data_IF_031781636522
#
_entry.id   IF_031781636522
#
_cell.length_a   1.000
_cell.length_b   1.000
_cell.length_c   1.000
_cell.angle_alpha   90.00
_cell.angle_beta   90.00
_cell.angle_gamma   90.00
#
_symmetry.space_group_name_H-M   'P 1'
#
loop_
_entity.id
_entity.type
_entity.pdbx_description
1 polymer ?
#
# COMPACT_ATOMS: atom_id res chain seq x y z
N UNK A 1 -11.72 -31.41 -9.39
CA UNK A 1 -13.32 -31.60 -8.38
C UNK A 1 -12.89 -31.40 -6.88
N UNK A 2 -11.84 -31.70 -6.17
CA UNK A 2 -11.06 -31.70 -4.99
C UNK A 2 -10.87 -30.15 -4.56
N UNK A 3 -10.87 -29.07 -5.07
CA UNK A 3 -10.58 -27.70 -4.28
C UNK A 3 -11.72 -27.24 -3.66
N UNK A 4 -13.13 -27.29 -4.05
CA UNK A 4 -14.23 -26.72 -3.85
C UNK A 4 -15.01 -26.66 -2.63
N UNK A 5 -14.60 -28.15 -1.57
CA UNK A 5 -15.51 -28.39 -0.83
C UNK A 5 -14.74 -27.66 0.48
N UNK A 6 -13.42 -27.76 0.82
CA UNK A 6 -12.85 -27.04 1.82
C UNK A 6 -13.07 -25.98 0.98
N UNK A 7 -13.24 -24.89 0.70
CA UNK A 7 -13.48 -23.54 0.75
C UNK A 7 -14.65 -23.21 1.39
N UNK A 8 -15.78 -23.91 1.16
CA UNK A 8 -17.43 -23.61 1.76
C UNK A 8 -16.92 -23.89 3.51
N UNK A 9 -16.08 -25.26 3.67
CA UNK A 9 -15.75 -25.41 5.62
C UNK A 9 -15.40 -23.80 5.95
N UNK A 10 -14.63 -23.24 5.03
CA UNK A 10 -13.21 -21.99 5.95
C UNK A 10 -14.52 -20.89 5.41
N UNK A 11 -15.70 -20.77 4.88
CA UNK A 11 -16.37 -19.67 4.71
C UNK A 11 -16.77 -19.01 5.82
N UNK A 12 -17.24 -19.54 7.31
CA UNK A 12 -17.94 -19.40 8.12
C UNK A 12 -16.56 -17.91 8.86
N UNK A 13 -15.93 -19.34 9.21
CA UNK A 13 -14.46 -18.43 9.85
C UNK A 13 -13.98 -17.08 9.13
N UNK A 14 -14.07 -17.18 7.24
CA UNK A 14 -14.18 -16.26 6.96
C UNK A 14 -14.98 -15.07 6.66
N UNK A 15 -16.47 -15.43 7.42
CA UNK A 15 -17.43 -14.42 8.10
C UNK A 15 -16.91 -13.68 9.17
N UNK A 16 -16.81 -14.56 9.59
CA UNK A 16 -15.90 -13.83 11.36
C UNK A 16 -14.66 -12.73 11.08
N UNK A 17 -13.85 -13.49 10.64
CA UNK A 17 -12.72 -12.57 10.07
C UNK A 17 -12.66 -10.96 9.79
N UNK A 18 -13.90 -11.36 8.60
CA UNK A 18 -14.48 -10.17 7.65
C UNK A 18 -15.20 -9.62 8.25
N UNK A 19 -15.28 -9.74 9.44
CA UNK A 19 -16.50 -8.92 10.48
C UNK A 19 -16.16 -8.25 11.58
N UNK A 20 -14.68 -8.85 11.83
CA UNK A 20 -13.54 -8.29 13.25
C UNK A 20 -13.36 -7.29 12.37
N UNK A 21 -12.53 -7.32 10.70
CA UNK A 21 -11.96 -6.04 10.16
C UNK A 21 -13.46 -5.05 10.02
N UNK A 22 -14.38 -5.54 9.38
CA UNK A 22 -15.51 -4.23 9.45
C UNK A 22 -15.56 -3.65 10.27
N UNK A 23 -15.71 -4.28 11.52
CA UNK A 23 -16.10 -3.17 12.85
C UNK A 23 -14.87 -2.53 13.08
N UNK A 24 -13.59 -3.17 13.14
CA UNK A 24 -12.29 -2.66 12.74
C UNK A 24 -12.06 -0.83 11.95
N UNK A 25 -12.75 -1.44 10.67
CA UNK A 25 -12.82 -0.42 9.87
C UNK A 25 -14.19 1.20 10.19
N UNK A 26 -14.70 0.54 10.88
CA UNK A 26 -16.04 1.08 11.43
C UNK A 26 -15.54 2.15 12.21
N UNK A 27 -14.88 1.58 13.55
CA UNK A 27 -14.49 2.10 14.61
C UNK A 27 -13.52 3.32 13.99
N UNK A 28 -12.49 3.08 12.53
CA UNK A 28 -11.63 4.55 12.32
C UNK A 28 -12.59 5.16 11.35
N UNK A 29 -13.51 4.68 10.54
CA UNK A 29 -14.18 5.65 9.99
C UNK A 29 -15.19 6.17 10.80
N UNK A 30 -15.87 6.31 11.74
CA UNK A 30 -16.66 6.72 12.95
C UNK A 30 -15.42 7.66 13.81
N UNK A 31 -13.99 7.79 13.74
CA UNK A 31 -13.51 8.79 14.33
C UNK A 31 -13.36 8.09 15.69
N UNK A 32 -13.91 6.79 16.19
CA UNK A 32 -13.32 6.14 17.71
C UNK A 32 -11.89 5.80 17.52
N UNK A 33 -11.45 5.25 16.47
CA UNK A 33 -10.11 4.92 16.76
C UNK A 33 -9.57 6.49 16.08
N UNK A 34 -8.46 6.97 16.55
CA UNK A 34 -7.62 7.79 16.49
C UNK A 34 -6.69 7.70 15.05
N UNK A 35 -6.21 8.71 13.87
CA UNK A 35 -5.56 8.05 13.18
C UNK A 35 -5.01 9.95 12.67
N UNK A 36 -3.61 9.61 12.65
CA UNK A 36 -2.61 10.40 12.73
C UNK A 36 -2.32 10.98 10.68
N UNK A 37 -2.91 12.54 10.27
CA UNK A 37 -2.41 12.53 9.27
C UNK A 37 -1.05 13.49 8.86
N UNK A 38 0.07 12.75 8.83
CA UNK A 38 1.12 13.63 8.26
C UNK A 38 1.31 14.88 7.62
N UNK A 39 2.17 15.72 8.37
CA UNK A 39 2.76 17.02 7.66
C UNK A 39 2.96 17.09 6.15
N UNK A 40 3.92 15.78 5.83
CA UNK A 40 4.80 15.50 4.76
C UNK A 40 3.65 15.04 4.09
N UNK A 41 4.17 14.94 2.65
CA UNK A 41 3.29 14.64 1.28
C UNK A 41 3.93 13.35 1.95
N UNK A 42 2.86 12.12 1.80
CA UNK A 42 2.95 10.84 2.10
C UNK A 42 1.88 10.06 1.36
N UNK A 43 2.90 9.25 0.54
CA UNK A 43 2.10 8.14 -0.18
C UNK A 43 2.29 6.64 0.03
N UNK A 44 1.42 6.06 0.35
CA UNK A 44 1.12 4.99 1.13
C UNK A 44 0.93 3.84 -0.27
N UNK A 45 1.83 2.69 -0.74
CA UNK A 45 1.13 1.81 -1.51
C UNK A 45 1.33 0.19 -0.45
N UNK A 46 0.24 -0.36 -1.27
CA UNK A 46 -0.01 -1.45 -0.54
C UNK A 46 -1.17 -2.38 -1.73
N UNK A 47 -1.58 -3.46 -0.79
CA UNK A 47 -2.75 -4.27 -1.21
C UNK A 47 -3.64 -4.57 -0.28
N UNK A 48 -4.89 -5.35 -0.73
CA UNK A 48 -6.19 -6.11 -0.23
C UNK A 48 -5.57 -7.38 0.57
N UNK A 49 -4.79 -8.12 -0.21
CA UNK A 49 -4.30 -9.43 -0.27
C UNK A 49 -3.10 -9.97 0.22
N UNK A 50 -3.78 -10.94 0.58
CA UNK A 50 -1.86 -11.75 0.77
C UNK A 50 -1.55 -12.47 -0.08
N UNK A 51 0.07 -12.08 -0.30
CA UNK A 51 0.50 -12.25 -1.42
C UNK A 51 0.74 -11.21 -2.43
N UNK A 52 2.20 -11.26 -3.16
CA UNK A 52 3.09 -10.66 -4.01
C UNK A 52 2.32 -9.80 -5.03
N UNK A 53 1.73 -8.36 -4.95
CA UNK A 53 0.82 -7.66 -6.33
C UNK A 53 2.06 -6.60 -6.89
N UNK A 54 3.10 -7.04 -6.21
CA UNK A 54 3.95 -5.66 -7.37
C UNK A 54 4.23 -4.69 -6.21
N UNK A 55 4.39 -4.78 -4.90
CA UNK A 55 4.40 -3.57 -4.14
C UNK A 55 6.14 -3.11 -4.21
N UNK A 56 7.20 -3.97 -4.42
CA UNK A 56 8.44 -3.37 -4.35
C UNK A 56 8.92 -3.10 -5.65
N UNK A 57 8.35 -3.26 -6.95
CA UNK A 57 8.69 -2.65 -8.04
C UNK A 57 7.68 -1.10 -8.12
N UNK A 58 6.50 -0.94 -7.71
CA UNK A 58 5.96 0.37 -7.35
C UNK A 58 6.50 0.93 -6.81
N UNK A 59 7.14 0.42 -5.33
CA UNK A 59 7.79 1.43 -4.39
C UNK A 59 9.27 2.08 -5.43
N UNK A 60 9.71 1.30 -6.07
CA UNK A 60 10.89 1.71 -6.52
C UNK A 60 10.84 2.23 -8.00
N UNK A 61 10.13 1.93 -8.50
CA UNK A 61 9.35 3.02 -9.58
C UNK A 61 8.94 4.33 -9.29
N UNK A 62 8.19 4.44 -7.99
CA UNK A 62 8.07 6.12 -7.50
C UNK A 62 9.49 6.54 -6.86
N UNK A 63 10.07 5.82 -6.03
CA UNK A 63 11.60 5.97 -5.61
C UNK A 63 12.60 7.00 -7.07
N UNK A 64 12.73 6.31 -8.24
CA UNK A 64 12.91 6.97 -9.11
C UNK A 64 12.67 7.87 -10.10
N UNK A 65 10.95 8.16 -9.90
CA UNK A 65 10.35 9.07 -10.60
C UNK A 65 10.40 10.37 -9.50
N UNK A 66 10.97 10.29 -8.22
CA UNK A 66 10.86 11.69 -6.99
C UNK A 66 12.04 12.23 -7.43
N UNK A 67 13.64 10.96 -7.48
CA UNK A 67 14.83 11.33 -7.64
C UNK A 67 14.88 11.72 -9.30
N UNK A 68 14.55 11.23 -10.50
CA UNK A 68 14.59 12.01 -11.70
C UNK A 68 13.91 13.19 -11.65
N UNK A 69 13.09 13.73 -11.44
CA UNK A 69 11.85 15.15 -11.07
C UNK A 69 12.53 16.15 -10.51
N UNK A 70 13.94 15.96 -10.04
CA UNK A 70 14.26 17.00 -8.77
C UNK A 70 13.40 17.37 -7.73
N UNK A 71 12.44 16.45 -7.89
CA UNK A 71 11.42 16.54 -6.23
C UNK A 71 12.22 15.74 -5.06
N UNK A 72 13.39 15.67 -5.02
CA UNK A 72 14.48 15.40 -3.87
C UNK A 72 15.76 16.06 -3.77
N UNK A 73 15.26 17.51 -3.62
CA UNK A 73 16.29 18.67 -3.45
C UNK A 73 17.24 17.66 -2.41
N UNK A 74 18.40 17.54 -2.35
CA UNK A 74 19.09 17.05 -0.62
C UNK A 74 18.52 15.84 -0.40
N UNK A 75 18.00 14.70 -1.08
CA UNK A 75 17.51 13.69 -0.34
C UNK A 75 16.04 13.60 0.53
N UNK A 76 15.41 14.70 0.23
CA UNK A 76 13.80 14.74 0.64
C UNK A 76 13.03 13.29 0.13
N UNK A 77 13.45 12.53 -0.33
CA UNK A 77 12.43 11.36 -0.24
C UNK A 77 13.06 10.59 0.69
N UNK A 78 12.16 9.98 1.75
CA UNK A 78 12.15 8.70 2.39
C UNK A 78 11.21 7.60 1.84
N UNK A 79 11.54 6.60 2.64
CA UNK A 79 10.43 5.50 2.58
C UNK A 79 10.69 5.04 3.76
N UNK A 80 9.49 4.25 4.26
CA UNK A 80 9.37 3.71 5.40
C UNK A 80 8.45 2.77 5.54
N UNK A 81 9.21 1.38 5.83
CA UNK A 81 8.94 0.18 5.68
C UNK A 81 8.84 -0.62 7.40
N UNK A 82 8.01 -1.66 7.41
CA UNK A 82 7.78 -2.66 8.52
C UNK A 82 9.24 -2.55 9.37
N UNK A 83 10.01 -3.80 8.00
CA UNK A 83 11.32 -4.52 8.63
C UNK A 83 10.69 -5.63 9.07
N UNK A 84 9.78 -6.20 8.07
CA UNK A 84 9.39 -7.87 7.98
C UNK A 84 10.77 -8.61 8.44
N UNK A 85 10.46 -9.41 9.71
CA UNK A 85 11.77 -10.17 9.56
C UNK A 85 12.44 -10.40 10.45
N UNK A 86 12.94 -8.49 10.91
CA UNK A 86 14.00 -8.00 11.37
C UNK A 86 13.61 -8.86 13.17
N UNK A 87 15.38 -8.75 13.83
CA UNK A 87 14.97 -8.82 15.15
C UNK A 87 14.40 -7.39 15.92
N UNK A 88 15.47 -6.34 15.47
CA UNK A 88 15.38 -4.93 16.06
C UNK A 88 13.87 -4.36 16.09
N UNK A 89 13.36 -3.81 16.79
CA UNK A 89 12.19 -3.37 17.24
C UNK A 89 12.49 -1.83 17.32
N UNK A 90 11.20 -0.85 17.02
CA UNK A 90 10.90 0.84 17.23
C UNK A 90 11.64 1.45 15.82
N UNK A 91 12.02 2.31 15.88
CA UNK A 91 12.25 3.63 14.77
C UNK A 91 13.59 3.25 14.47
N UNK A 92 14.09 3.25 13.01
CA UNK A 92 15.03 2.91 12.92
C UNK A 92 15.95 3.53 11.56
N UNK A 93 16.89 4.28 11.42
CA UNK A 93 17.90 4.93 10.02
C UNK A 93 18.31 3.85 9.56
N UNK A 94 18.02 3.79 8.34
CA UNK A 94 19.03 2.12 8.02
C UNK A 94 20.38 3.05 7.53
N UNK A 95 21.49 2.07 7.82
CA UNK A 95 22.86 3.04 7.46
C UNK A 95 23.91 1.41 7.16
N UNK A 96 25.28 1.55 6.40
CA UNK A 96 25.85 0.76 6.20
C UNK A 96 26.26 -0.57 6.59
N UNK A 97 26.14 -0.47 8.15
CA UNK A 97 26.35 -1.16 9.28
C UNK A 97 24.98 -2.66 8.68
N UNK A 98 23.62 -1.85 8.92
CA UNK A 98 22.61 -2.93 8.85
C UNK A 98 22.85 -3.39 7.60
N UNK A 99 21.73 -5.06 7.86
CA UNK A 99 21.50 -6.58 7.97
C UNK A 99 20.43 -6.53 7.57
N UNK A 100 20.06 -7.68 7.47
CA UNK A 100 18.42 -8.47 6.95
C UNK A 100 17.80 -8.17 8.58
N UNK A 101 19.14 -9.22 9.51
CA UNK A 101 18.43 -9.10 10.87
C UNK A 101 18.05 -7.95 11.41
N UNK A 102 18.85 -6.43 10.72
CA UNK A 102 18.49 -5.50 12.02
C UNK A 102 17.58 -4.62 11.13
N UNK A 103 16.99 -4.71 9.93
CA UNK A 103 16.23 -3.69 9.17
C UNK A 103 15.10 -4.51 7.95
N UNK A 104 15.45 -5.68 7.89
CA UNK A 104 14.33 -6.94 6.92
C UNK A 104 15.24 -6.81 5.84
N UNK A 105 14.59 -7.90 5.07
CA UNK A 105 15.11 -8.10 3.48
C UNK A 105 14.65 -6.91 2.47
N UNK A 106 13.48 -6.67 2.52
CA UNK A 106 12.99 -5.31 1.15
C UNK A 106 13.90 -3.90 1.79
N UNK A 107 13.85 -3.74 2.96
CA UNK A 107 14.24 -2.38 3.46
C UNK A 107 15.88 -2.03 3.18
N UNK A 108 16.59 -3.26 3.59
CA UNK A 108 17.79 -3.63 3.46
C UNK A 108 18.24 -3.24 1.57
N UNK A 109 17.43 -4.13 1.18
CA UNK A 109 17.27 -4.12 -0.57
C UNK A 109 17.10 -2.95 -1.12
N UNK A 110 16.30 -1.55 -0.48
CA UNK A 110 15.92 -0.31 -0.74
C UNK A 110 17.41 0.70 -0.64
N UNK A 111 17.60 -0.29 0.61
CA UNK A 111 18.57 0.83 1.20
C UNK A 111 19.97 0.52 0.01
N UNK A 112 20.71 -0.52 -0.28
CA UNK A 112 21.46 -0.73 -1.44
C UNK A 112 21.40 -0.26 -2.23
N UNK A 113 20.18 -0.08 -3.19
CA UNK A 113 19.97 0.26 -4.50
C UNK A 113 19.65 1.80 -4.41
N UNK A 114 19.10 2.28 -3.74
CA UNK A 114 19.01 3.84 -3.30
C UNK A 114 20.04 5.12 -2.69
N UNK A 115 20.29 4.32 -1.48
CA UNK A 115 21.62 4.71 -0.94
C UNK A 115 22.60 5.57 -1.88
N UNK A 116 22.79 6.97 -1.57
CA UNK A 116 22.25 7.89 -0.51
C UNK A 116 21.22 8.58 -0.82
N UNK A 117 20.84 8.46 -2.39
CA UNK A 117 19.54 9.34 -2.90
C UNK A 117 18.31 9.03 -2.05
N UNK A 118 18.23 8.29 -1.28
CA UNK A 118 17.39 8.38 -0.63
C UNK A 118 17.27 7.95 1.19
N UNK A 119 16.61 8.21 1.70
CA UNK A 119 16.39 7.57 3.10
C UNK A 119 15.87 6.86 3.35
N UNK A 120 16.02 5.80 4.09
CA UNK A 120 15.33 4.45 4.46
C UNK A 120 15.24 4.08 5.61
N UNK A 121 13.51 4.00 6.19
CA UNK A 121 13.18 3.70 7.16
C UNK A 121 12.82 2.59 8.13
N UNK A 122 12.41 2.11 8.99
CA UNK A 122 12.31 1.51 9.58
C UNK A 122 11.02 1.36 10.85
N UNK A 123 9.88 1.17 10.76
CA UNK A 123 9.06 1.28 12.17
C UNK A 123 7.65 0.90 12.35
N UNK A 124 7.35 -0.01 13.36
CA UNK A 124 6.28 -0.84 13.35
C UNK A 124 4.89 0.63 13.39
N UNK A 125 4.98 1.01 14.22
CA UNK A 125 4.40 2.35 14.67
C UNK A 125 4.49 3.45 13.48
N UNK A 126 3.54 3.63 12.48
CA UNK A 126 3.87 4.12 11.38
C UNK A 126 3.56 5.73 11.85
N UNK A 127 2.43 6.13 12.46
CA UNK A 127 2.65 7.27 12.80
C UNK A 127 3.44 8.33 13.84
N UNK A 128 4.22 7.73 14.81
CA UNK A 128 5.37 7.60 15.42
C UNK A 128 6.60 7.88 14.53
N UNK A 129 6.76 6.85 13.61
CA UNK A 129 8.25 6.67 12.74
C UNK A 129 8.36 7.83 11.44
N UNK A 130 7.03 8.39 11.76
CA UNK A 130 6.00 9.76 10.24
C UNK A 130 7.22 11.24 10.98
N UNK A 131 6.66 10.90 12.57
CA UNK A 131 6.48 11.77 13.55
C UNK A 131 8.80 12.04 13.51
N UNK A 132 8.79 10.91 13.92
CA UNK A 132 10.39 10.37 13.93
C UNK A 132 11.47 11.39 12.89
N UNK A 133 10.90 10.95 11.92
CA UNK A 133 11.45 11.49 10.52
C UNK A 133 11.69 12.82 10.10
N UNK A 134 10.19 13.17 10.44
CA UNK A 134 10.06 14.96 10.41
C UNK A 134 10.86 15.42 11.70
N UNK A 135 10.99 15.19 13.11
CA UNK A 135 12.16 15.37 13.74
C UNK A 135 13.48 15.48 13.57
N UNK A 136 14.01 14.26 13.11
CA UNK A 136 15.28 14.06 12.51
C UNK A 136 15.66 14.71 11.17
N UNK A 137 14.83 14.81 10.17
CA UNK A 137 15.14 15.55 8.96
C UNK A 137 13.94 16.24 8.53
N UNK A 138 13.69 17.36 8.77
CA UNK A 138 12.98 18.24 8.77
C UNK A 138 12.40 18.86 7.04
N UNK A 139 13.39 18.69 6.23
CA UNK A 139 13.80 19.11 4.91
C UNK A 139 13.42 17.33 4.38
N UNK A 140 12.93 16.50 4.78
CA UNK A 140 12.35 15.40 4.02
C UNK A 140 10.95 16.03 3.27
N UNK A 141 10.64 15.85 2.14
CA UNK A 141 9.47 16.52 1.55
C UNK A 141 8.57 15.62 1.53
N UNK A 142 9.04 14.07 1.36
CA UNK A 142 7.93 12.73 1.19
C UNK A 142 8.13 11.73 1.65
N UNK A 143 7.48 10.89 2.12
CA UNK A 143 7.96 10.06 2.62
C UNK A 143 6.54 8.80 2.10
N UNK A 144 7.21 7.88 1.18
CA UNK A 144 6.77 6.33 0.96
C UNK A 144 6.40 5.21 1.53
N UNK A 145 5.41 4.92 2.20
CA UNK A 145 4.84 4.00 3.32
C UNK A 145 4.67 2.85 2.47
N UNK A 146 5.46 1.14 2.51
CA UNK A 146 5.19 0.37 2.30
C UNK A 146 5.01 -0.38 3.05
N UNK A 147 3.51 -1.13 2.10
CA UNK A 147 2.68 -2.28 2.96
C UNK A 147 1.28 -1.57 3.33
N UNK A 148 1.60 0.06 3.50
CA UNK A 148 0.73 0.85 4.94
C UNK A 148 -1.01 0.93 4.39
N UNK A 149 -1.19 -0.20 3.57
CA UNK A 149 -2.60 0.56 3.13
C UNK A 149 -3.86 -0.07 4.41
N UNK A 150 -3.18 -0.88 4.93
CA UNK A 150 -4.71 -1.34 6.52
C UNK A 150 -3.67 -0.59 7.23
N UNK A 151 -2.71 0.30 7.58
CA UNK A 151 -2.48 0.80 8.17
C UNK A 151 -3.32 1.89 8.49
N UNK A 152 -3.95 2.43 9.11
CA UNK A 152 -5.75 3.04 9.13
C UNK A 152 -5.27 4.48 10.41
N UNK A 153 -4.16 4.28 10.88
CA UNK A 153 -4.03 5.22 12.06
C UNK A 153 -2.92 6.30 11.18
N UNK A 154 -2.57 5.83 10.17
CA UNK A 154 -1.94 6.54 9.18
C UNK A 154 -3.13 7.04 7.99
N UNK A 155 -3.14 8.33 7.76
CA UNK A 155 -4.29 9.31 6.64
C UNK A 155 -2.73 9.64 5.75
N UNK A 156 -2.71 8.97 4.68
CA UNK A 156 -1.50 9.41 3.65
C UNK A 156 -2.22 10.13 2.83
N UNK A 157 -1.67 11.26 2.27
CA UNK A 157 -2.29 12.69 1.05
C UNK A 157 -2.39 11.33 -0.23
N UNK A 158 -1.74 10.17 -0.87
CA UNK A 158 -2.29 9.64 -1.85
C UNK A 158 -2.05 7.99 -1.40
N UNK A 159 -3.01 7.75 -1.66
CA UNK A 159 -3.14 5.78 -1.17
C UNK A 159 -3.64 4.81 -2.47
N UNK A 160 -2.22 4.45 -2.50
CA UNK A 160 -2.47 3.76 -3.81
C UNK A 160 -2.38 2.18 -3.58
N UNK A 161 -3.61 1.66 -4.18
CA UNK A 161 -3.91 0.25 -4.05
C UNK A 161 -3.39 -0.70 -5.34
N UNK A 162 -2.68 -2.07 -4.94
CA UNK A 162 -2.29 -2.70 -5.87
C UNK A 162 -3.20 -3.65 -6.10
N UNK A 163 -3.34 -4.14 -7.33
CA UNK A 163 -3.85 -5.56 -8.23
C UNK A 163 -3.69 -6.36 -8.51
N UNK A 164 -3.35 -7.81 -8.75
CA UNK A 164 -3.02 -8.15 -9.16
C UNK A 164 -3.93 -8.62 -10.34
N UNK A 165 -3.30 -8.83 -11.66
CA UNK A 165 -4.35 -8.89 -12.84
C UNK A 165 -5.42 -10.17 -12.66
N UNK A 166 -4.51 -11.54 -12.52
CA UNK A 166 -4.77 -12.69 -12.55
C UNK A 166 -5.56 -13.09 -11.12
N UNK A 167 -5.51 -12.01 -10.13
CA UNK A 167 -6.39 -12.53 -8.87
C UNK A 167 -7.00 -11.06 -8.47
N UNK A 168 -8.25 -10.33 -9.05
CA UNK A 168 -8.80 -9.22 -8.73
C UNK A 168 -9.41 -9.50 -7.31
N UNK A 169 -9.12 -8.36 -6.68
CA UNK A 169 -9.95 -8.21 -5.05
C UNK A 169 -11.44 -8.37 -5.08
N UNK A 170 -11.73 -8.38 -6.08
CA UNK A 170 -13.19 -7.94 -6.34
C UNK A 170 -14.09 -9.26 -6.45
N UNK A 171 -13.22 -10.44 -6.84
CA UNK A 171 -13.58 -12.29 -6.87
C UNK A 171 -13.26 -13.13 -5.91
N UNK A 172 -12.25 -12.25 -4.80
CA UNK A 172 -11.42 -12.99 -3.80
C UNK A 172 -12.74 -12.72 -2.50
N UNK A 173 -12.18 -13.63 -1.55
CA UNK A 173 -13.37 -13.59 -0.37
C UNK A 173 -11.83 -13.21 1.12
N UNK A 174 -12.38 -12.59 2.22
CA UNK A 174 -11.19 -12.24 3.31
C UNK A 174 -11.07 -14.05 3.90
N UNK A 175 -9.59 -13.85 4.18
CA UNK A 175 -9.05 -15.13 4.60
C UNK A 175 -9.99 -15.62 5.95
N UNK A 176 -9.75 -17.37 5.90
CA UNK A 176 -9.18 -17.84 5.43
C UNK A 176 -9.25 -18.80 4.17
N UNK A 177 -10.62 -18.16 3.69
CA UNK A 177 -11.53 -18.90 2.61
C UNK A 177 -10.75 -18.04 1.44
N UNK A 178 -10.34 -16.88 1.20
CA UNK A 178 -9.94 -16.02 0.50
C UNK A 178 -8.73 -15.48 1.03
N UNK A 179 -7.63 -14.46 0.07
CA UNK A 179 -6.62 -13.87 0.43
C UNK A 179 -6.91 -12.51 0.76
N UNK A 180 -8.03 -12.50 1.26
CA UNK A 180 -8.38 -10.58 1.74
C UNK A 180 -7.83 -10.53 2.62
N UNK A 181 -6.97 -9.34 3.24
CA UNK A 181 -6.74 -8.89 4.35
C UNK A 181 -8.21 -8.40 5.05
N UNK A 182 -9.17 -7.78 4.42
CA UNK A 182 -10.72 -7.17 4.90
C UNK A 182 -11.16 -7.38 4.00
N UNK A 183 -12.31 -7.02 3.81
CA UNK A 183 -13.61 -6.70 3.40
C UNK A 183 -13.24 -6.05 1.90
N UNK A 184 -13.74 -6.55 0.41
CA UNK A 184 -14.07 -5.90 -0.53
C UNK A 184 -13.79 -3.98 -0.93
N UNK A 185 -14.97 -3.86 0.22
CA UNK A 185 -15.03 -2.52 0.20
C UNK A 185 -14.41 -1.77 0.63
N UNK A 186 -12.84 -2.11 1.69
CA UNK A 186 -11.91 -1.76 2.06
C UNK A 186 -11.14 -1.06 0.25
N UNK A 187 -11.21 -1.25 -0.68
CA UNK A 187 -10.65 -0.79 -1.58
C UNK A 187 -11.26 0.53 -2.09
N UNK A 188 -12.36 1.15 -1.62
CA UNK A 188 -12.93 2.96 -1.20
C UNK A 188 -11.84 3.78 -0.75
N UNK A 189 -10.67 3.01 0.08
CA UNK A 189 -10.11 4.12 0.65
C UNK A 189 -8.82 3.91 -0.62
N UNK A 190 -8.47 3.90 -1.99
CA UNK A 190 -7.47 3.92 -2.48
C UNK A 190 -8.04 5.26 -3.43
N UNK A 191 -7.24 6.23 -3.71
CA UNK A 191 -7.43 7.50 -4.33
C UNK A 191 -6.80 6.67 -5.92
N UNK A 192 -6.19 5.72 -5.83
CA UNK A 192 -5.64 4.79 -7.50
C UNK A 192 -5.44 3.53 -7.13
N UNK A 193 -5.80 2.90 -7.93
CA UNK A 193 -5.95 1.74 -7.91
C UNK A 193 -4.98 1.02 -9.29
N UNK A 194 -3.83 0.30 -9.30
CA UNK A 194 -2.19 -0.23 -10.28
C UNK A 194 -2.91 -2.04 -9.95
N UNK A 195 -2.64 -1.62 -11.62
CA UNK A 195 -3.17 -3.52 -11.75
C UNK A 195 -1.77 -3.77 -12.42
N UNK A 196 -1.03 -5.05 -11.54
CA UNK A 196 -0.24 -5.40 -11.90
C UNK A 196 -0.14 -6.88 -12.44
N UNK A 197 0.92 -6.94 -13.25
CA UNK A 197 1.04 -8.59 -14.42
C UNK A 197 0.48 -8.70 -14.89
N UNK A 198 -0.63 -7.61 -15.64
CA UNK A 198 -1.05 -7.40 -16.48
C UNK A 198 -0.41 -8.52 -17.81
N UNK A 199 -1.36 -9.46 -18.79
CA UNK A 199 -0.65 -9.57 -20.02
C UNK A 199 0.10 -8.31 -21.51
N UNK A 200 1.04 -9.02 -21.97
CA UNK A 200 1.57 -7.88 -22.61
C UNK A 200 0.47 -7.50 -23.79
N UNK A 201 -0.38 -8.32 -24.23
CA UNK A 201 -1.53 -7.62 -25.41
C UNK A 201 -2.89 -7.28 -24.74
N UNK A 202 -2.92 -6.63 -23.45
CA UNK A 202 -4.15 -6.36 -22.74
C UNK A 202 -5.26 -5.13 -24.00
N UNK A 203 -5.77 -5.72 -24.42
CA UNK A 203 -7.20 -4.81 -24.87
C UNK A 203 -7.95 -3.55 -24.01
N UNK A 204 -8.08 -2.67 -24.84
CA UNK A 204 -8.31 -1.37 -24.17
C UNK A 204 -9.98 -1.90 -23.67
N UNK A 205 -10.69 -2.71 -24.33
CA UNK A 205 -12.06 -3.17 -24.17
C UNK A 205 -11.81 -4.13 -22.85
N UNK A 206 -10.73 -4.81 -22.67
CA UNK A 206 -10.63 -5.65 -20.99
C UNK A 206 -10.12 -4.32 -19.79
N UNK A 207 -9.07 -3.64 -20.62
CA UNK A 207 -8.94 -2.48 -19.13
C UNK A 207 -10.21 -1.76 -19.14
N UNK A 208 -11.33 -1.64 -19.74
CA UNK A 208 -12.44 -0.76 -19.10
C UNK A 208 -13.39 -1.62 -18.58
N UNK A 209 -13.51 -3.34 -19.18
CA UNK A 209 -14.10 -3.96 -18.06
C UNK A 209 -13.20 -4.25 -16.60
N UNK A 210 -12.31 -4.39 -16.28
CA UNK A 210 -11.48 -4.40 -15.05
C UNK A 210 -11.99 -3.20 -14.62
N UNK A 211 -11.66 -2.00 -15.24
CA UNK A 211 -12.45 -0.49 -14.18
C UNK A 211 -13.49 -0.33 -13.95
N UNK A 212 -14.28 -0.75 -14.97
CA UNK A 212 -15.63 -0.67 -14.57
C UNK A 212 -16.36 -1.52 -13.04
N UNK A 213 -15.57 -2.77 -13.40
CA UNK A 213 -15.67 -3.89 -12.07
C UNK A 213 -14.59 -3.07 -10.77
N UNK A 214 -13.87 -1.76 -10.94
CA UNK A 214 -13.15 -1.30 -9.70
C UNK A 214 -14.09 -0.13 -9.34
N UNK A 215 -14.44 0.52 -10.30
CA UNK A 215 -15.47 1.98 -10.09
C UNK A 215 -16.68 2.33 -9.04
N UNK A 216 -17.64 0.81 -9.45
CA UNK A 216 -19.00 0.76 -9.02
C UNK A 216 -19.10 0.51 -7.07
N UNK A 217 -17.67 0.03 -6.71
CA UNK A 217 -17.50 0.03 -5.30
C UNK A 217 -16.67 1.03 -4.84
N UNK A 218 -16.31 2.25 -5.32
CA UNK A 218 -15.41 3.13 -4.71
C UNK A 218 -16.08 4.94 -4.54
N UNK A 219 -16.91 4.62 -5.47
CA UNK A 219 -16.97 6.36 -5.90
C UNK A 219 -18.57 6.53 -6.02
N UNK A 220 -19.62 6.57 -4.94
CA UNK A 220 -20.75 6.92 -4.10
C UNK A 220 -21.26 8.09 -3.44
N UNK A 221 -20.57 8.55 -2.99
CA UNK A 221 -20.17 9.76 -1.89
C UNK A 221 -19.58 10.75 -1.79
N UNK A 222 -20.08 11.95 -2.07
CA UNK A 222 -19.43 12.92 -1.93
C UNK A 222 -18.31 13.75 -3.44
N UNK A 223 -18.54 14.73 -3.78
CA UNK A 223 -17.56 15.99 -4.37
C UNK A 223 -18.29 15.64 -6.12
N UNK A 224 -19.57 15.89 -6.13
CA UNK A 224 -19.69 16.52 -7.61
C UNK A 224 -19.04 18.23 -7.77
N UNK A 225 -18.42 18.41 -8.95
CA UNK A 225 -17.47 19.81 -8.76
C UNK A 225 -15.86 19.49 -8.67
N UNK A 226 -15.48 19.87 -9.89
CA UNK A 226 -13.81 20.76 -9.78
C UNK A 226 -12.86 19.87 -9.25
N UNK A 227 -12.18 18.60 -9.90
CA UNK A 227 -10.88 19.20 -10.40
C UNK A 227 -10.96 17.10 -10.80
N UNK A 228 -10.72 17.66 -12.17
CA UNK A 228 -10.62 16.50 -13.12
C UNK A 228 -8.85 15.67 -13.18
N UNK A 229 -9.11 14.57 -11.72
CA UNK A 229 -7.59 13.64 -11.62
C UNK A 229 -7.93 12.70 -11.04
N UNK A 230 -7.22 11.85 -12.01
CA UNK A 230 -6.74 9.85 -11.41
C UNK A 230 -8.38 9.35 -11.25
N UNK A 231 -8.63 9.01 -12.29
CA UNK A 231 -9.09 7.52 -12.77
C UNK A 231 -8.24 7.35 -13.88
N UNK A 232 -8.27 6.27 -13.95
CA UNK A 232 -7.16 5.32 -14.54
C UNK A 232 -5.12 5.76 -14.77
N UNK A 233 -4.61 5.42 -13.75
CA UNK A 233 -3.41 4.62 -14.31
C UNK A 233 -3.30 3.28 -13.99
N UNK A 234 -3.81 2.68 -14.99
CA UNK A 234 -3.08 1.11 -15.21
C UNK A 234 -2.04 1.77 -15.75
N UNK A 235 -0.88 1.65 -14.88
CA UNK A 235 0.11 1.39 -15.35
C UNK A 235 0.77 0.21 -15.45
N UNK A 236 0.75 -0.48 -16.87
CA UNK A 236 1.46 -1.59 -17.14
C UNK A 236 2.86 -1.10 -16.69
N UNK A 237 3.23 -1.53 -15.94
CA UNK A 237 4.81 -1.89 -15.07
C UNK A 237 5.11 -3.40 -15.78
N UNK A 238 5.37 -3.08 -17.00
CA UNK A 238 6.09 -3.86 -17.87
C UNK A 238 7.18 -4.77 -17.27
N UNK A 239 7.66 -5.58 -16.89
CA UNK A 239 9.18 -6.13 -16.82
C UNK A 239 10.16 -5.37 -15.78
#
# INVERSE_FOLDING_TARGET
>A
MKRSVGKWLLLPFSGLYGLLMWVRNWLFNSHLLGSYRPSVYTISVGNLTVGGTGKTPMIEFLIKRSVSQQLNRQGGTATLSRGYGRQTTGFRLADATDTASTIGDEPLQLYRKFSPAIRVYVGERRAEAIQAIMALQPATEQVLLDDAYQHRAVQPHLNILLMDYNRPFYSDYPFPAGRLREGRTGARRADAVVVTKCPTDLFATEQQRIAAKIRPNNFLRGAAATLGFIVSIVTILLN
#
